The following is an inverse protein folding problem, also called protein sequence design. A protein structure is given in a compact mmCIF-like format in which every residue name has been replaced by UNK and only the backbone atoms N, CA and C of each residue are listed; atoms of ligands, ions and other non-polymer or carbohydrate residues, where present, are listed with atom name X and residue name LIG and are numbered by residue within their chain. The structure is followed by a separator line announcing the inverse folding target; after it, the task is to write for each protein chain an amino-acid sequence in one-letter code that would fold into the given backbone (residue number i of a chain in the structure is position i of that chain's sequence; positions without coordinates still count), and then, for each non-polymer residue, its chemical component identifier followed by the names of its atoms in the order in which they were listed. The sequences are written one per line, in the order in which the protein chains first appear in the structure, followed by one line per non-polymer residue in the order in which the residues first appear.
data_IF_840604926154
#
_entry.id   IF_840604926154
#
_cell.length_a   1.000
_cell.length_b   1.000
_cell.length_c   1.000
_cell.angle_alpha   90.00
_cell.angle_beta   90.00
_cell.angle_gamma   90.00
#
_symmetry.space_group_name_H-M   'P 1'
#
loop_
_entity.id
_entity.type
_entity.pdbx_description
1 polymer ?
#
# COMPACT_ATOMS: atom_id res chain seq x y z
N UNK A 1 -14.75 -12.89 13.73
CA UNK A 1 -13.85 -11.98 13.29
C UNK A 1 -15.02 -11.38 12.10
N UNK A 2 -14.85 -9.90 12.26
CA UNK A 2 -15.59 -8.80 10.79
C UNK A 2 -15.48 -9.23 9.98
N UNK A 3 -16.52 -8.97 9.38
CA UNK A 3 -16.12 -9.38 7.94
C UNK A 3 -16.33 -7.64 6.93
N UNK A 4 -15.91 -7.97 6.17
CA UNK A 4 -15.15 -6.20 5.21
C UNK A 4 -16.22 -6.74 4.24
N UNK A 5 -16.58 -5.55 3.39
CA UNK A 5 -17.34 -5.27 2.17
C UNK A 5 -16.42 -4.08 1.62
N UNK A 6 -15.75 -4.39 0.63
CA UNK A 6 -15.06 -3.77 -0.45
C UNK A 6 -16.20 -3.47 -1.60
N UNK A 7 -15.92 -2.19 -2.12
CA UNK A 7 -16.43 -1.79 -2.72
C UNK A 7 -15.85 -1.15 -3.86
N UNK A 8 -16.10 -1.59 -5.85
CA UNK A 8 -15.56 -1.33 -6.25
C UNK A 8 -15.97 -1.27 -7.93
N UNK A 9 -15.36 -0.23 -8.83
CA UNK A 9 -16.13 -0.15 -10.18
C UNK A 9 -15.56 -1.11 -10.74
N UNK A 10 -16.39 -1.67 -11.50
CA UNK A 10 -16.59 -2.90 -12.32
C UNK A 10 -16.10 -2.82 -13.95
N UNK A 11 -16.27 -1.02 -14.18
CA UNK A 11 -15.56 -0.90 -15.47
C UNK A 11 -14.14 -0.58 -15.39
N UNK A 12 -13.71 0.13 -14.07
CA UNK A 12 -12.16 0.50 -14.24
C UNK A 12 -11.52 -0.61 -13.20
N UNK A 13 -12.05 -1.73 -12.80
CA UNK A 13 -12.14 -2.37 -11.96
C UNK A 13 -11.11 -1.97 -10.56
N UNK A 14 -11.04 -1.03 -10.22
CA UNK A 14 -11.00 -0.21 -8.42
C UNK A 14 -11.46 -0.25 -7.47
N UNK A 15 -10.99 -0.97 -6.43
CA UNK A 15 -11.69 -0.19 -5.17
C UNK A 15 -12.12 0.93 -4.91
N UNK A 16 -12.95 1.25 -4.66
CA UNK A 16 -13.77 2.78 -4.35
C UNK A 16 -13.82 3.14 -2.97
N UNK A 17 -14.02 2.19 -2.19
CA UNK A 17 -14.13 2.25 -0.89
C UNK A 17 -14.33 1.28 0.13
N UNK A 18 -14.53 0.87 1.40
CA UNK A 18 -14.43 -0.52 2.19
C UNK A 18 -15.75 0.14 3.41
N UNK A 19 -16.29 -1.02 3.79
CA UNK A 19 -17.23 -0.90 5.18
C UNK A 19 -16.78 -2.47 5.64
N UNK A 20 -16.75 -1.86 7.51
CA UNK A 20 -16.42 -3.22 8.14
C UNK A 20 -18.19 -3.39 8.67
N UNK A 21 -18.36 -4.51 8.80
CA UNK A 21 -20.06 -5.34 8.75
C UNK A 21 -19.11 -6.61 10.54
N UNK A 22 -19.98 -6.07 11.36
CA UNK A 22 -20.17 -6.19 12.80
C UNK A 22 -21.49 -6.69 13.27
N UNK A 23 -22.12 -7.84 13.35
CA UNK A 23 -23.29 -7.73 13.98
C UNK A 23 -23.36 -7.67 15.63
N UNK A 24 -24.51 -6.94 15.99
CA UNK A 24 -24.50 -7.07 17.45
C UNK A 24 -25.37 -8.43 17.76
N UNK A 25 -24.44 -9.11 18.66
CA UNK A 25 -25.14 -10.50 19.55
C UNK A 25 -26.16 -9.51 20.20
N UNK A 26 -27.75 -10.52 20.10
CA UNK A 26 -28.43 -10.90 20.54
C UNK A 26 -28.57 -10.88 21.43
N UNK A 27 -27.40 -11.52 22.36
CA UNK A 27 -27.65 -12.18 23.75
C UNK A 27 -27.07 -11.28 24.78
N UNK A 28 -25.91 -10.32 24.09
CA UNK A 28 -25.09 -9.46 24.95
C UNK A 28 -25.35 -8.29 25.37
N UNK A 29 -25.49 -7.64 25.93
CA UNK A 29 -25.34 -6.15 26.28
C UNK A 29 -24.29 -4.93 25.43
N UNK A 30 -23.93 -5.29 24.27
CA UNK A 30 -22.56 -5.09 23.87
C UNK A 30 -21.60 -5.89 23.13
N UNK A 31 -21.86 -7.11 23.20
CA UNK A 31 -20.80 -7.90 21.60
C UNK A 31 -21.24 -8.15 20.84
N UNK A 32 -20.21 -7.65 20.22
CA UNK A 32 -20.33 -7.91 18.52
C UNK A 32 -19.91 -9.66 18.33
N UNK A 33 -20.92 -9.92 17.39
CA UNK A 33 -20.69 -11.71 16.84
C UNK A 33 -20.57 -11.47 15.03
N UNK A 34 -19.88 -12.68 15.14
CA UNK A 34 -19.63 -12.70 13.25
C UNK A 34 -20.62 -12.87 12.65
N UNK A 35 -20.63 -11.66 12.01
CA UNK A 35 -21.74 -11.33 10.84
C UNK A 35 -21.79 -12.29 9.60
N UNK A 36 -23.37 -13.14 10.09
CA UNK A 36 -23.60 -13.97 9.34
C UNK A 36 -25.14 -14.13 8.06
N UNK A 37 -25.48 -12.41 8.62
CA UNK A 37 -26.36 -11.86 7.76
C UNK A 37 -25.69 -12.17 6.07
N UNK A 38 -26.76 -12.92 5.43
CA UNK A 38 -27.13 -12.97 3.55
C UNK A 38 -27.05 -11.27 3.20
N UNK A 39 -25.32 -11.11 2.57
CA UNK A 39 -24.98 -9.64 1.65
C UNK A 39 -25.75 -9.16 0.81
N UNK A 40 -26.70 -9.32 0.53
CA UNK A 40 -28.04 -9.02 -0.30
C UNK A 40 -28.47 -8.04 0.88
N UNK A 41 -29.11 -8.33 2.71
CA UNK A 41 -30.04 -7.55 3.25
C UNK A 41 -28.74 -6.40 3.53
N UNK A 42 -27.32 -6.32 3.44
CA UNK A 42 -26.39 -5.51 3.75
C UNK A 42 -26.32 -3.94 2.52
N UNK A 43 -26.37 -4.61 1.44
CA UNK A 43 -26.71 -3.97 -0.28
C UNK A 43 -28.11 -3.11 -0.09
N UNK A 44 -28.91 -3.49 0.35
CA UNK A 44 -29.94 -2.73 0.82
C UNK A 44 -29.95 -1.21 1.75
N UNK A 45 -28.89 -1.56 2.54
CA UNK A 45 -28.46 -0.71 3.93
C UNK A 45 -27.60 0.48 3.23
N UNK A 46 -26.59 -0.25 2.68
CA UNK A 46 -25.61 0.62 1.56
C UNK A 46 -26.31 1.55 1.01
N UNK A 47 -27.13 0.85 0.11
CA UNK A 47 -28.05 1.64 -1.10
C UNK A 47 -29.18 2.78 -0.53
N UNK A 48 -29.52 2.49 0.75
CA UNK A 48 -30.30 3.64 1.24
C UNK A 48 -29.66 4.67 2.32
N UNK A 49 -28.17 3.94 2.66
CA UNK A 49 -27.22 4.46 4.00
C UNK A 49 -26.97 5.79 3.42
N UNK A 50 -25.83 6.76 4.10
CA UNK A 50 -25.16 7.88 3.65
C UNK A 50 -23.85 7.73 3.15
N UNK A 51 -23.71 6.35 2.96
CA UNK A 51 -22.20 6.06 2.23
C UNK A 51 -22.60 6.18 0.78
N UNK A 52 -23.66 5.30 0.24
CA UNK A 52 -24.30 5.61 -1.33
C UNK A 52 -23.84 6.88 -2.10
N UNK A 53 -24.55 8.00 -1.84
CA UNK A 53 -23.54 9.18 -2.72
C UNK A 53 -22.47 9.49 -2.86
N UNK A 54 -21.55 8.87 -1.88
CA UNK A 54 -19.86 8.99 -1.84
C UNK A 54 -19.75 8.13 -2.95
N UNK A 55 -20.20 7.03 -3.11
CA UNK A 55 -19.42 5.35 -3.60
C UNK A 55 -19.60 5.82 -4.88
N UNK A 56 -21.12 6.35 -5.01
CA UNK A 56 -21.46 6.31 -6.64
C UNK A 56 -20.52 8.27 -7.06
N UNK A 57 -20.41 8.79 -6.52
CA UNK A 57 -19.55 9.78 -7.00
C UNK A 57 -18.63 9.05 -7.55
N UNK A 58 -17.39 7.82 -6.93
CA UNK A 58 -16.46 7.82 -7.54
C UNK A 58 -16.59 6.69 -8.55
N UNK A 59 -17.94 6.18 -9.12
CA UNK A 59 -18.00 5.33 -9.96
C UNK A 59 -18.29 5.93 -11.30
N UNK A 60 -18.04 4.86 -12.46
CA UNK A 60 -17.79 5.67 -13.55
C UNK A 60 -19.18 5.63 -14.32
N UNK A 61 -19.24 6.98 -14.85
CA UNK A 61 -20.99 7.37 -15.21
C UNK A 61 -21.79 7.77 -13.87
N UNK A 62 -21.43 7.55 -12.58
CA UNK A 62 -22.11 7.39 -11.82
C UNK A 62 -23.80 6.67 -11.72
N UNK A 63 -22.84 5.64 -12.59
CA UNK A 63 -24.15 4.67 -12.92
C UNK A 63 -23.70 3.47 -11.63
N UNK A 64 -25.02 3.31 -10.91
CA UNK A 64 -25.30 2.24 -10.19
C UNK A 64 -24.95 0.57 -10.35
N UNK A 65 -25.66 0.14 -11.77
CA UNK A 65 -24.89 -0.90 -12.07
C UNK A 65 -23.38 -1.36 -12.82
N UNK A 66 -22.47 0.08 -12.49
CA UNK A 66 -21.09 -0.49 -12.67
C UNK A 66 -20.58 -1.00 -11.27
N UNK A 67 -21.49 -0.90 -10.59
CA UNK A 67 -21.02 -1.08 -8.80
C UNK A 67 -20.64 -2.54 -8.68
N UNK A 68 -19.65 -3.12 -8.08
CA UNK A 68 -19.36 -4.36 -7.62
C UNK A 68 -18.80 -4.28 -6.47
N UNK A 69 -19.11 -5.02 -5.76
CA UNK A 69 -18.65 -5.44 -4.05
C UNK A 69 -17.90 -6.99 -4.25
N UNK A 70 -16.97 -6.81 -2.69
CA UNK A 70 -16.13 -7.91 -2.53
C UNK A 70 -16.30 -8.49 -1.13
N UNK A 71 -16.11 -9.69 -0.73
CA UNK A 71 -16.37 -10.26 0.56
C UNK A 71 -15.13 -10.40 0.96
N UNK A 72 -14.08 -9.89 2.21
CA UNK A 72 -13.20 -10.45 2.49
C UNK A 72 -13.05 -10.30 4.12
N UNK A 73 -12.77 -11.66 4.72
CA UNK A 73 -12.59 -11.92 5.99
C UNK A 73 -11.24 -11.30 7.03
N UNK A 74 -10.15 -10.45 6.13
CA UNK A 74 -8.77 -9.85 6.55
C UNK A 74 -9.04 -8.45 7.00
N UNK A 75 -8.77 -8.52 8.24
CA UNK A 75 -8.85 -6.96 8.39
C UNK A 75 -8.05 -5.51 8.03
N UNK A 76 -8.87 -4.33 7.80
CA UNK A 76 -8.64 -3.34 6.36
C UNK A 76 -7.64 -2.74 6.61
N UNK A 77 -6.43 -2.77 5.63
CA UNK A 77 -5.75 -1.74 4.95
C UNK A 77 -6.09 -0.90 4.26
N UNK A 78 -5.85 0.59 4.11
CA UNK A 78 -6.05 1.27 3.22
C UNK A 78 -6.64 0.63 1.54
N UNK A 79 -7.90 0.95 1.24
CA UNK A 79 -8.76 0.15 0.59
C UNK A 79 -8.00 0.31 -0.72
N UNK A 80 -7.14 1.60 -1.34
CA UNK A 80 -6.33 1.44 -2.68
C UNK A 80 -5.47 0.42 -2.54
N UNK A 81 -5.38 0.08 -1.51
CA UNK A 81 -4.21 -1.15 -1.60
C UNK A 81 -4.61 -2.66 -2.65
N UNK A 82 -5.84 -2.77 -2.90
CA UNK A 82 -6.10 -3.58 -3.29
C UNK A 82 -6.88 -3.80 -4.64
N UNK A 83 -7.04 -4.72 -5.52
CA UNK A 83 -7.66 -4.42 -6.54
C UNK A 83 -8.62 -5.93 -6.66
N UNK A 84 -10.22 -5.90 -7.81
CA UNK A 84 -10.89 -6.93 -7.56
C UNK A 84 -9.96 -7.87 -8.73
N UNK A 85 -10.17 -8.95 -8.38
CA UNK A 85 -9.43 -9.94 -9.55
C UNK A 85 -10.45 -11.19 -9.31
N UNK A 86 -10.25 -12.20 -10.51
CA UNK A 86 -10.98 -13.71 -10.80
C UNK A 86 -10.29 -14.75 -10.74
N UNK A 87 -10.78 -15.76 -10.36
CA UNK A 87 -9.57 -16.76 -10.17
C UNK A 87 -10.54 -18.21 -10.35
N UNK A 88 -10.35 -18.81 -10.96
CA UNK A 88 -11.38 -19.84 -11.22
C UNK A 88 -13.06 -19.55 -11.00
N UNK A 89 -12.99 -18.66 -11.46
CA UNK A 89 -14.93 -18.01 -11.34
C UNK A 89 -15.27 -17.10 -10.23
N UNK A 90 -14.39 -17.51 -9.30
CA UNK A 90 -14.31 -16.65 -7.75
C UNK A 90 -14.03 -15.33 -8.13
N UNK A 91 -14.65 -14.14 -7.79
CA UNK A 91 -14.24 -12.85 -7.43
C UNK A 91 -13.61 -13.07 -5.85
N UNK A 92 -12.52 -12.09 -5.78
CA UNK A 92 -11.12 -12.04 -4.34
C UNK A 92 -10.42 -10.76 -4.76
N UNK A 93 -10.30 -10.19 -3.42
CA UNK A 93 -9.58 -9.39 -3.36
C UNK A 93 -8.33 -9.97 -4.07
N UNK A 94 -7.41 -9.50 -4.50
CA UNK A 94 -6.03 -9.38 -5.14
C UNK A 94 -5.13 -7.68 -4.43
N UNK A 95 -3.82 -8.12 -3.74
CA UNK A 95 -3.20 -6.93 -3.44
C UNK A 95 -1.94 -6.42 -4.53
N UNK A 96 -2.23 -5.55 -4.51
CA UNK A 96 -1.58 -4.89 -5.36
C UNK A 96 0.13 -4.69 -5.04
N UNK A 97 0.99 -5.02 -5.73
CA UNK A 97 2.21 -4.42 -5.56
C UNK A 97 2.65 -3.82 -5.10
N UNK A 98 3.27 -3.31 -4.13
CA UNK A 98 4.19 -2.28 -3.47
C UNK A 98 5.44 -2.05 -3.40
N UNK A 99 6.13 -0.94 -3.70
CA UNK A 99 7.28 -0.98 -3.87
C UNK A 99 8.03 -1.51 -2.20
N UNK A 100 9.18 -1.63 -2.20
CA UNK A 100 9.98 -1.43 -0.28
C UNK A 100 11.36 -0.81 -0.58
N UNK A 101 11.10 0.50 -0.09
CA UNK A 101 12.46 1.04 -0.07
C UNK A 101 13.08 0.94 1.13
N UNK A 102 14.52 0.52 1.22
CA UNK A 102 15.47 0.35 2.42
C UNK A 102 16.72 0.94 1.88
N UNK A 103 17.39 1.36 3.03
CA UNK A 103 18.77 1.72 2.82
C UNK A 103 19.68 0.23 3.27
N UNK A 104 20.38 -0.12 2.18
CA UNK A 104 21.31 -1.47 2.54
C UNK A 104 22.24 -1.03 3.92
N UNK A 105 22.68 -2.23 4.51
CA UNK A 105 23.84 -2.21 5.74
C UNK A 105 24.51 -1.08 5.47
N UNK A 106 24.85 -0.48 6.43
CA UNK A 106 26.09 0.62 6.29
C UNK A 106 26.26 1.24 7.84
N UNK A 107 27.76 1.08 8.12
CA UNK A 107 28.33 1.54 9.38
C UNK A 107 28.06 3.20 9.84
N UNK A 108 26.88 3.86 8.83
CA UNK A 108 27.04 5.17 9.07
C UNK A 108 25.68 5.27 9.67
N UNK A 109 24.62 4.08 9.19
CA UNK A 109 23.06 3.86 10.21
C UNK A 109 23.53 3.65 11.35
N UNK A 110 23.13 4.82 12.48
CA UNK A 110 23.22 4.88 14.17
C UNK A 110 22.07 3.81 14.98
N UNK A 111 21.32 3.84 14.05
CA UNK A 111 19.48 3.68 14.82
C UNK A 111 18.44 3.74 13.54
N UNK A 112 17.91 2.06 13.65
CA UNK A 112 16.74 2.03 12.23
C UNK A 112 15.28 1.53 13.40
N UNK A 113 14.41 2.00 13.04
CA UNK A 113 13.11 1.71 13.32
C UNK A 113 11.90 1.55 12.83
N UNK A 114 11.55 0.61 12.48
CA UNK A 114 10.80 -0.23 11.44
C UNK A 114 9.18 0.19 11.78
N UNK A 115 8.34 1.06 11.50
CA UNK A 115 7.01 1.52 11.97
C UNK A 115 6.43 0.93 10.57
N UNK A 116 4.81 0.47 10.54
CA UNK A 116 3.47 -0.53 9.75
C UNK A 116 3.60 0.22 8.06
N UNK A 117 4.01 1.98 8.45
CA UNK A 117 3.78 2.62 7.12
C UNK A 117 5.48 3.25 6.84
N UNK A 118 6.02 3.31 7.51
CA UNK A 118 7.23 3.64 7.23
C UNK A 118 9.04 3.09 7.91
N UNK A 119 9.81 3.17 7.36
CA UNK A 119 11.12 3.00 8.20
C UNK A 119 11.86 4.49 8.22
N UNK A 120 12.24 4.29 9.68
CA UNK A 120 13.10 5.77 10.04
C UNK A 120 14.44 5.24 10.12
N UNK A 121 15.51 6.20 10.05
CA UNK A 121 16.75 5.97 10.07
C UNK A 121 17.35 7.47 10.92
N UNK A 122 18.49 6.98 11.66
CA UNK A 122 19.41 7.90 11.97
C UNK A 122 20.93 7.52 11.61
N UNK A 123 21.28 8.77 11.27
CA UNK A 123 22.36 8.66 10.13
C UNK A 123 23.19 9.40 10.77
N UNK A 124 24.72 9.13 10.96
CA UNK A 124 25.66 10.16 11.00
C UNK A 124 26.12 10.96 9.67
N UNK A 125 25.88 12.36 9.51
CA UNK A 125 25.95 12.74 8.58
C UNK A 125 27.71 13.36 8.56
N UNK A 126 28.66 13.03 8.91
CA UNK A 126 29.58 13.78 9.22
C UNK A 126 30.69 14.13 8.11
N UNK A 127 31.03 14.88 7.43
CA UNK A 127 31.47 15.19 6.33
C UNK A 127 30.81 14.63 4.58
N UNK A 128 29.09 14.52 5.23
CA UNK A 128 28.50 13.71 4.11
C UNK A 128 28.54 12.58 3.62
N UNK A 129 27.22 12.22 3.48
CA UNK A 129 26.75 10.82 3.11
C UNK A 129 26.15 10.06 1.75
N UNK A 130 26.61 8.60 1.49
CA UNK A 130 26.71 8.22 0.45
C UNK A 130 26.08 7.07 1.25
N UNK A 131 24.27 7.28 1.21
CA UNK A 131 23.38 5.87 0.82
C UNK A 131 23.21 4.94 -0.03
N UNK A 132 23.57 3.62 0.03
CA UNK A 132 23.48 3.07 -1.10
C UNK A 132 21.87 2.33 -0.72
N UNK A 133 20.81 3.02 -1.87
CA UNK A 133 19.52 2.75 -1.01
C UNK A 133 19.15 1.14 -2.14
N UNK A 134 18.08 0.49 -1.10
CA UNK A 134 17.66 -1.03 -2.11
C UNK A 134 16.20 -0.76 -2.45
N UNK A 135 15.66 -0.77 -3.75
CA UNK A 135 14.10 -1.02 -3.85
C UNK A 135 13.43 -2.10 -4.36
N UNK A 136 12.83 -3.31 -3.72
CA UNK A 136 12.15 -4.02 -4.19
C UNK A 136 10.66 -4.32 -3.97
N UNK A 137 9.88 -4.69 -4.95
CA UNK A 137 8.50 -4.98 -4.88
C UNK A 137 8.66 -6.04 -4.15
N UNK A 138 7.34 -5.94 -3.23
CA UNK A 138 6.88 -7.04 -2.37
C UNK A 138 5.10 -6.86 -2.77
N UNK A 139 4.59 -7.95 -2.25
CA UNK A 139 3.03 -8.78 -2.85
C UNK A 139 2.67 -9.14 -1.09
N UNK A 140 3.19 -9.26 -0.07
CA UNK A 140 3.27 -9.76 0.95
C UNK A 140 3.69 -8.70 2.33
N UNK A 141 3.11 -8.68 3.17
CA UNK A 141 3.67 -7.89 4.40
C UNK A 141 3.92 -9.53 5.00
N UNK A 142 5.34 -9.25 6.28
CA UNK A 142 5.64 -10.33 6.97
C UNK A 142 4.51 -11.03 7.92
N UNK A 143 3.56 -10.61 8.09
CA UNK A 143 2.79 -10.99 8.70
C UNK A 143 1.03 -11.29 8.13
N UNK A 144 1.16 -11.59 6.81
CA UNK A 144 -0.11 -11.91 6.00
C UNK A 144 0.03 -13.45 5.15
N UNK A 145 -0.67 -14.64 5.49
CA UNK A 145 -0.48 -15.82 4.88
C UNK A 145 0.03 -15.52 3.53
N UNK A 146 0.38 -16.41 2.90
CA UNK A 146 0.78 -16.09 1.32
C UNK A 146 -0.55 -16.38 0.75
N UNK A 147 -0.66 -15.72 -0.30
CA UNK A 147 -1.77 -15.35 -0.97
C UNK A 147 -1.30 -16.52 -2.53
N UNK A 148 -2.60 -16.86 -2.90
CA UNK A 148 -2.13 -18.07 -4.08
C UNK A 148 -1.02 -17.52 -5.09
N UNK A 149 -1.54 -16.27 -5.21
CA UNK A 149 -0.37 -15.92 -6.78
C UNK A 149 1.09 -14.94 -6.29
N UNK A 150 1.04 -15.25 -4.68
CA UNK A 150 2.40 -14.61 -4.18
C UNK A 150 3.23 -16.24 -4.79
N UNK A 151 3.19 -17.43 -5.08
CA UNK A 151 3.84 -18.05 -5.44
C UNK A 151 4.72 -18.11 -6.37
N UNK A 152 3.68 -17.32 -8.02
CA UNK A 152 3.52 -17.25 -9.01
C UNK A 152 4.14 -15.99 -9.49
N UNK A 153 4.89 -15.04 -8.88
CA UNK A 153 4.99 -13.60 -8.95
C UNK A 153 6.43 -14.04 -10.40
N UNK A 154 5.90 -13.31 -11.33
CA UNK A 154 7.45 -12.71 -12.41
C UNK A 154 7.99 -11.91 -11.74
N UNK A 155 8.96 -11.94 -11.95
CA UNK A 155 9.74 -10.70 -11.25
C UNK A 155 9.24 -9.45 -12.21
N UNK A 156 9.06 -8.43 -11.88
CA UNK A 156 8.70 -6.85 -12.45
C UNK A 156 9.85 -6.00 -12.80
N UNK A 157 9.79 -5.27 -14.08
CA UNK A 157 10.80 -5.04 -14.60
C UNK A 157 10.22 -3.52 -15.05
N UNK A 158 10.94 -2.41 -15.09
CA UNK A 158 10.95 -1.04 -16.16
C UNK A 158 11.10 0.13 -15.26
N UNK A 159 11.04 1.36 -15.30
CA UNK A 159 11.98 2.57 -14.97
C UNK A 159 10.97 3.15 -13.97
N UNK A 160 11.35 3.48 -12.81
CA UNK A 160 10.87 3.72 -12.13
C UNK A 160 11.58 5.20 -11.60
N UNK A 161 10.63 6.63 -10.57
CA UNK A 161 11.26 7.33 -10.22
C UNK A 161 11.35 7.99 -8.91
N UNK A 162 12.52 7.63 -8.03
CA UNK A 162 13.05 8.11 -7.31
C UNK A 162 12.88 9.27 -6.97
N UNK A 163 12.78 10.12 -5.84
CA UNK A 163 12.54 11.49 -5.39
C UNK A 163 13.16 11.53 -4.08
N UNK A 164 13.72 12.88 -3.73
CA UNK A 164 14.06 13.20 -2.15
C UNK A 164 13.74 14.60 -2.05
N UNK A 165 13.78 14.73 -0.81
CA UNK A 165 13.53 16.38 0.12
C UNK A 165 15.17 17.29 0.54
N UNK A 166 15.47 16.12 0.08
CA UNK A 166 17.07 16.75 0.61
C UNK A 166 18.39 16.00 0.51
N UNK A 167 19.41 16.73 -0.20
CA UNK A 167 20.31 16.15 -0.85
C UNK A 167 20.10 15.81 -2.23
N UNK A 168 21.20 15.19 -3.09
CA UNK A 168 21.31 14.65 -4.29
C UNK A 168 21.32 12.99 -4.42
N UNK A 169 20.97 12.39 -5.81
CA UNK A 169 20.61 11.32 -5.69
C UNK A 169 21.63 10.70 -7.38
N UNK A 170 21.86 9.26 -7.19
CA UNK A 170 22.40 8.89 -8.47
C UNK A 170 21.84 7.71 -9.05
N UNK A 171 21.30 7.67 -10.02
CA UNK A 171 21.44 8.68 -10.65
C UNK A 171 20.70 10.40 -10.46
N UNK A 172 20.97 11.27 -11.48
CA UNK A 172 20.74 12.34 -10.66
C UNK A 172 19.13 12.78 -11.08
N UNK A 173 18.97 11.82 -12.02
CA UNK A 173 17.50 12.73 -12.50
C UNK A 173 16.08 11.35 -12.09
N UNK A 174 16.77 10.62 -10.94
CA UNK A 174 16.26 9.84 -10.46
C UNK A 174 15.35 8.83 -11.18
N UNK A 175 15.74 8.39 -12.24
CA UNK A 175 15.21 7.37 -12.96
C UNK A 175 16.31 6.12 -12.37
N UNK A 176 15.37 5.00 -11.81
CA UNK A 176 15.75 3.67 -12.11
C UNK A 176 15.39 2.92 -12.22
N UNK A 177 16.01 1.88 -12.89
CA UNK A 177 16.01 1.12 -13.71
C UNK A 177 15.53 -0.77 -12.55
N UNK A 178 14.56 -0.89 -12.67
CA UNK A 178 13.76 -2.22 -11.98
C UNK A 178 13.38 -3.42 -12.48
N UNK A 179 15.07 -4.16 -12.30
CA UNK A 179 14.74 -5.81 -12.90
C UNK A 179 15.13 -6.55 -11.98
N UNK A 180 14.05 -7.34 -12.35
CA UNK A 180 13.57 -9.07 -11.11
C UNK A 180 12.98 -8.53 -10.06
N UNK A 181 12.47 -7.43 -10.07
CA UNK A 181 11.44 -6.84 -8.79
C UNK A 181 12.54 -6.20 -7.70
N UNK A 182 13.86 -6.25 -8.22
CA UNK A 182 14.80 -4.90 -7.56
C UNK A 182 15.70 -3.68 -8.37
N UNK A 183 15.53 -3.00 -7.61
CA UNK A 183 16.62 -1.54 -8.14
C UNK A 183 17.38 -1.12 -6.93
N UNK A 184 18.78 -0.68 -7.34
CA UNK A 184 19.47 0.04 -7.02
C UNK A 184 19.66 1.73 -7.11
N UNK A 185 19.82 2.03 -6.35
CA UNK A 185 20.15 4.16 -6.22
C UNK A 185 20.96 4.44 -5.31
N UNK A 186 21.77 5.14 -5.62
CA UNK A 186 22.19 5.77 -4.47
C UNK A 186 21.87 7.32 -3.65
N UNK A 187 21.63 7.57 -2.40
CA UNK A 187 21.22 9.10 -1.77
C UNK A 187 22.40 9.36 -1.50
N UNK A 188 22.69 10.81 -1.65
CA UNK A 188 23.75 11.45 -1.45
C UNK A 188 22.95 12.71 -0.65
N UNK A 189 23.68 12.37 0.79
CA UNK A 189 23.24 13.35 1.75
C UNK A 189 23.84 14.80 2.56
N UNK A 190 24.00 15.85 2.44
CA UNK A 190 24.70 16.69 2.51
C UNK A 190 24.81 16.82 3.80
N UNK A 191 26.26 17.41 4.44
CA UNK A 191 27.08 17.27 5.63
C UNK A 191 26.15 19.15 6.65
N UNK A 192 24.92 18.56 6.06
CA UNK A 192 23.94 19.91 7.71
C UNK A 192 23.24 18.93 8.79
N UNK A 193 23.49 19.85 9.88
CA UNK A 193 22.74 19.60 10.47
C UNK A 193 20.70 20.25 10.41
N UNK A 194 20.64 19.00 9.99
CA UNK A 194 18.83 19.86 9.10
C UNK A 194 17.64 19.30 10.67
N UNK A 195 17.16 20.78 10.65
CA UNK A 195 16.15 20.52 11.66
C UNK A 195 14.97 19.51 11.05
N UNK A 196 14.72 19.30 9.48
CA UNK A 196 13.94 18.37 9.34
C UNK A 196 14.49 17.28 8.30
N UNK A 197 13.44 16.00 9.02
CA UNK A 197 13.78 14.99 8.03
C UNK A 197 13.74 14.55 7.02
N UNK A 198 15.25 14.40 5.97
CA UNK A 198 15.43 14.44 4.96
C UNK A 198 14.13 12.92 4.66
N UNK A 199 13.71 13.37 3.39
CA UNK A 199 12.76 12.22 2.94
C UNK A 199 13.10 11.40 1.69
N UNK A 200 12.59 10.51 1.15
CA UNK A 200 13.08 10.15 -0.28
C UNK A 200 11.94 8.55 -0.26
N UNK A 201 11.40 9.01 -1.13
CA UNK A 201 10.20 7.72 -2.29
C UNK A 201 10.68 7.29 -3.19
N UNK A 202 10.05 6.24 -3.58
CA UNK A 202 9.92 6.03 -5.06
C UNK A 202 8.43 5.73 -5.73
N UNK A 203 8.71 5.79 -6.86
CA UNK A 203 7.04 6.02 -7.64
C UNK A 203 7.24 5.25 -8.63
N UNK A 204 5.94 4.48 -9.19
CA UNK A 204 6.01 4.00 -10.70
C UNK A 204 4.91 5.03 -11.36
N UNK A 205 5.89 5.18 -12.43
CA UNK A 205 5.46 6.41 -13.43
C UNK A 205 3.86 5.93 -14.35
N UNK A 206 4.19 4.83 -14.09
CA UNK A 206 2.29 3.84 -14.72
C UNK A 206 1.17 4.14 -14.00
N UNK A 207 1.78 3.96 -12.05
CA UNK A 207 0.97 4.03 -11.11
C UNK A 207 -0.08 2.84 -10.89
N UNK A 208 0.67 1.73 -11.44
CA UNK A 208 0.56 0.12 -11.07
C UNK A 208 1.12 -0.48 -10.49
N UNK A 209 1.95 -0.12 -9.78
CA UNK A 209 3.04 0.09 -8.37
C UNK A 209 2.57 0.84 -7.18
N UNK A 210 1.89 0.37 -5.95
CA UNK A 210 1.37 1.61 -4.70
C UNK A 210 3.01 2.18 -4.40
N UNK A 211 3.11 3.05 -3.96
CA UNK A 211 3.82 4.24 -3.56
C UNK A 211 4.04 3.59 -2.79
N UNK A 212 5.43 3.39 -2.12
CA UNK A 212 5.68 2.59 -0.59
C UNK A 212 6.42 3.81 -0.06
N UNK A 213 5.54 3.65 1.13
CA UNK A 213 6.69 3.99 2.95
C UNK A 213 8.33 4.59 2.35
N UNK A 214 8.15 6.29 2.86
CA UNK A 214 8.70 7.25 2.99
C UNK A 214 9.44 6.76 3.93
N UNK A 215 11.03 6.82 3.36
CA UNK A 215 12.13 6.44 4.73
C UNK A 215 12.60 7.93 4.65
N UNK A 216 12.42 7.97 6.00
CA UNK A 216 13.43 9.26 6.70
C UNK A 216 14.23 9.43 7.55
N UNK A 217 14.71 10.07 7.23
CA UNK A 217 16.67 9.69 7.76
C UNK A 217 16.75 11.10 8.58
N UNK A 218 16.91 11.20 10.02
CA UNK A 218 17.26 11.97 10.49
C UNK A 218 18.79 12.38 10.74
N UNK A 219 18.98 13.77 10.42
CA UNK A 219 21.00 14.10 9.96
C UNK A 219 21.12 14.05 11.69
N UNK A 220 22.22 13.18 12.00
CA UNK A 220 22.87 13.76 13.52
C UNK A 220 23.72 14.12 13.28
#
# INVERSE_FOLDING_TARGET
MAKYIYFYDKVTQHIIGMNSHAEKDPKSSGGMKEADADITSVWEDIRTGRMWPFLLEKITDKNPDNFGFIQADETPKAYNEYEPHHLSGSLYLKRRPYLCLKMKPSPKIMKEIEHDDSCFYEVNTDGGVILDMEVCVKHTHQHVEKHAEDKNIKGINGSLLAEVTLGRMNPRDGNIEMKNSKAQFQWILPDITSKEPARCYVKDPQGKILISKSLRVKCC
#
